data_IF_628346476829
#
_entry.id   IF_628346476829
#
_cell.length_a   1.000
_cell.length_b   1.000
_cell.length_c   1.000
_cell.angle_alpha   90.00
_cell.angle_beta   90.00
_cell.angle_gamma   90.00
#
_symmetry.space_group_name_H-M   'P 1'
#
loop_
_entity.id
_entity.type
_entity.pdbx_description
1 polymer ?
#
# COMPACT_ATOMS: atom_id res chain seq x y z
N UNK A 1 -9.67 0.44 11.31
CA UNK A 1 -10.03 1.93 10.60
C UNK A 1 -9.19 2.95 9.95
N UNK A 2 -9.35 2.96 8.95
CA UNK A 2 -8.41 3.70 8.09
C UNK A 2 -8.90 4.97 7.98
N UNK A 3 -8.29 6.24 7.71
CA UNK A 3 -9.18 7.23 7.12
C UNK A 3 -8.18 8.17 5.89
N UNK A 4 -8.76 8.10 4.79
CA UNK A 4 -7.77 8.61 3.78
C UNK A 4 -8.04 10.15 3.50
N UNK A 5 -7.52 10.95 3.68
CA UNK A 5 -6.86 12.38 3.38
C UNK A 5 -7.88 12.88 1.81
N UNK A 6 -8.63 13.65 1.57
CA UNK A 6 -9.35 14.07 0.04
C UNK A 6 -8.27 14.09 -1.02
N UNK A 7 -7.19 14.38 -0.80
CA UNK A 7 -6.18 14.00 -1.89
C UNK A 7 -5.60 12.64 -2.65
N UNK A 8 -6.30 11.38 -1.50
CA UNK A 8 -6.89 10.40 -2.25
C UNK A 8 -7.60 10.17 -3.43
N UNK A 9 -8.89 11.03 -3.20
CA UNK A 9 -9.84 11.30 -3.94
C UNK A 9 -9.99 12.17 -5.39
N UNK A 10 -9.22 13.21 -4.76
CA UNK A 10 -9.23 14.59 -6.07
C UNK A 10 -8.89 13.42 -7.25
N UNK A 11 -9.39 14.69 -8.24
CA UNK A 11 -8.96 14.10 -9.72
C UNK A 11 -7.23 14.56 -10.12
N UNK A 12 -6.66 13.77 -10.57
CA UNK A 12 -5.10 13.47 -10.82
C UNK A 12 -4.58 14.19 -11.62
N UNK A 13 -5.63 14.63 -13.22
CA UNK A 13 -5.31 14.81 -14.25
C UNK A 13 -4.33 15.67 -14.46
N UNK A 14 -4.00 16.49 -13.86
CA UNK A 14 -3.64 18.28 -13.78
C UNK A 14 -2.60 18.34 -12.48
N UNK A 15 -2.93 17.03 -11.80
CA UNK A 15 -1.76 17.60 -10.32
C UNK A 15 -0.27 17.93 -10.01
N UNK A 16 -0.40 19.31 -9.94
CA UNK A 16 1.20 19.65 -9.09
C UNK A 16 2.05 19.24 -8.54
N UNK A 17 3.55 19.50 -8.60
CA UNK A 17 4.39 18.68 -7.51
C UNK A 17 3.91 19.16 -6.37
N UNK A 18 3.49 19.99 -5.88
CA UNK A 18 2.62 20.19 -4.43
C UNK A 18 1.99 18.96 -4.30
N UNK A 19 1.05 19.03 -4.77
CA UNK A 19 -0.23 18.01 -4.84
C UNK A 19 0.43 16.55 -5.12
N UNK A 20 1.63 15.91 -5.70
CA UNK A 20 1.89 14.97 -5.66
C UNK A 20 3.07 14.50 -4.28
N UNK A 21 3.73 15.28 -3.91
CA UNK A 21 4.58 15.56 -2.61
C UNK A 21 3.73 15.20 -1.53
N UNK A 22 2.20 15.86 -1.35
CA UNK A 22 1.52 16.05 -0.49
C UNK A 22 0.91 14.06 -0.57
N UNK A 23 0.82 13.97 -1.87
CA UNK A 23 0.34 12.24 -2.13
C UNK A 23 1.24 11.62 -1.58
N UNK A 24 2.20 11.47 -2.13
CA UNK A 24 3.28 10.51 -1.40
C UNK A 24 3.60 10.36 0.05
N UNK A 25 3.20 11.94 0.49
CA UNK A 25 3.71 11.63 2.22
C UNK A 25 2.46 11.23 3.06
N UNK A 26 1.13 11.10 2.48
CA UNK A 26 0.05 10.57 3.07
C UNK A 26 0.30 8.94 2.65
N UNK A 27 0.38 8.93 1.02
CA UNK A 27 0.87 7.20 0.87
C UNK A 27 1.61 6.81 2.19
N UNK A 28 2.72 7.11 2.03
CA UNK A 28 3.92 6.81 2.65
C UNK A 28 3.30 6.85 4.46
N UNK A 29 2.86 7.19 5.10
CA UNK A 29 1.81 7.16 6.37
C UNK A 29 0.86 5.80 6.37
N UNK A 30 0.13 5.80 5.19
CA UNK A 30 -0.93 4.65 5.20
C UNK A 30 -0.03 3.53 5.05
N UNK A 31 1.14 3.19 4.53
CA UNK A 31 1.81 1.83 4.27
C UNK A 31 2.76 2.10 5.53
N UNK A 32 3.00 2.49 6.24
CA UNK A 32 3.87 2.56 7.35
C UNK A 32 2.78 1.82 8.75
N UNK A 33 1.62 2.51 8.54
CA UNK A 33 0.38 1.99 9.59
C UNK A 33 -0.07 0.34 8.83
N UNK A 34 -0.01 0.29 7.72
CA UNK A 34 -0.07 -1.16 6.93
C UNK A 34 0.80 -1.88 7.67
N UNK A 35 2.14 -1.30 7.46
CA UNK A 35 2.96 -2.07 8.22
C UNK A 35 3.06 -2.68 9.74
N UNK A 36 2.92 -1.52 10.13
CA UNK A 36 2.78 -1.62 11.97
C UNK A 36 1.63 -2.35 12.19
N UNK A 37 0.38 -2.40 11.71
CA UNK A 37 -0.90 -3.55 11.53
C UNK A 37 -0.23 -4.62 11.33
N UNK A 38 0.35 -5.06 10.73
CA UNK A 38 0.68 -6.59 10.06
C UNK A 38 1.70 -7.14 10.84
N UNK A 39 2.15 -5.97 11.87
CA UNK A 39 3.78 -6.46 12.66
C UNK A 39 4.58 -6.91 12.28
N UNK A 40 4.83 -6.46 11.13
CA UNK A 40 6.33 -6.32 10.65
C UNK A 40 7.76 -6.10 10.87
N UNK A 41 8.48 -6.74 11.06
CA UNK A 41 9.65 -6.16 11.68
C UNK A 41 10.53 -5.39 10.79
N UNK A 42 11.24 -4.39 11.74
CA UNK A 42 12.29 -3.28 11.31
C UNK A 42 12.67 -3.63 10.09
N UNK A 43 13.52 -4.71 9.73
CA UNK A 43 14.25 -5.01 8.86
C UNK A 43 13.87 -6.34 7.98
N UNK A 44 12.26 -6.76 7.81
CA UNK A 44 11.24 -7.43 7.26
C UNK A 44 10.75 -6.94 5.83
N UNK A 45 10.28 -5.48 6.13
CA UNK A 45 10.23 -4.09 4.84
C UNK A 45 10.73 -3.06 4.71
N UNK A 46 10.97 -2.50 3.23
CA UNK A 46 10.96 -0.86 2.99
C UNK A 46 9.80 -0.80 2.64
N UNK A 47 9.46 1.19 2.49
CA UNK A 47 8.76 1.40 2.06
C UNK A 47 9.46 2.64 0.39
N UNK A 48 9.21 2.25 -0.15
CA UNK A 48 9.75 2.81 -1.34
C UNK A 48 8.85 4.01 -2.09
N UNK A 49 8.71 5.39 -1.73
CA UNK A 49 8.26 6.26 -3.02
C UNK A 49 9.38 6.27 -4.30
N UNK A 50 8.42 5.90 -5.57
CA UNK A 50 9.10 5.91 -6.46
C UNK A 50 8.45 7.74 -6.92
N UNK A 51 9.46 8.40 -7.32
CA UNK A 51 9.13 9.34 -8.21
C UNK A 51 9.98 8.73 -9.95
N UNK A 52 8.61 8.07 -10.06
CA UNK A 52 8.44 8.01 -11.62
C UNK A 52 9.20 8.69 -12.56
N UNK A 53 10.57 8.29 -13.59
CA UNK A 53 10.74 9.13 -14.37
C UNK A 53 10.10 10.10 -15.02
N UNK A 54 10.21 11.30 -14.73
CA UNK A 54 9.41 12.55 -15.47
C UNK A 54 7.94 12.36 -14.71
N UNK A 55 7.36 12.83 -16.10
CA UNK A 55 5.75 12.95 -15.77
C UNK A 55 4.68 12.19 -15.11
N UNK A 56 5.20 11.49 -14.40
CA UNK A 56 4.87 10.16 -13.62
C UNK A 56 3.70 10.17 -12.68
N UNK A 57 3.31 8.89 -12.59
CA UNK A 57 2.17 9.20 -11.58
C UNK A 57 3.14 8.82 -10.11
N UNK A 58 3.02 9.29 -9.08
CA UNK A 58 3.02 9.04 -7.47
C UNK A 58 2.63 7.34 -7.26
N UNK A 59 3.97 6.79 -6.75
CA UNK A 59 3.78 5.44 -6.24
C UNK A 59 4.56 5.09 -5.28
N UNK A 60 3.74 4.90 -4.05
CA UNK A 60 4.52 4.42 -3.00
C UNK A 60 3.98 3.36 -2.69
N UNK A 61 5.51 1.57 -2.15
CA UNK A 61 5.44 0.78 -2.15
C UNK A 61 5.55 0.17 -0.65
N UNK A 62 5.05 -0.35 -0.12
CA UNK A 62 5.11 -1.68 0.95
C UNK A 62 6.29 -2.46 0.13
N UNK A 63 7.21 -3.15 0.72
CA UNK A 63 7.88 -4.25 -0.18
C UNK A 63 8.36 -5.14 1.28
N UNK A 64 8.03 -6.48 1.15
CA UNK A 64 8.46 -7.54 1.82
C UNK A 64 9.56 -8.34 1.06
N UNK A 65 9.24 -9.66 1.57
CA UNK A 65 10.24 -10.98 0.81
C UNK A 65 8.76 -11.47 -0.10
N UNK A 66 7.54 -11.34 0.32
CA UNK A 66 6.64 -11.93 0.08
C UNK A 66 5.44 -11.33 -0.65
N UNK A 67 5.06 -9.90 -0.35
CA UNK A 67 4.08 -9.14 -0.85
C UNK A 67 4.70 -7.80 -1.24
N UNK A 68 3.75 -7.03 -2.30
CA UNK A 68 4.06 -5.68 -2.88
C UNK A 68 2.84 -5.24 -2.03
N UNK A 69 2.80 -4.05 -1.30
CA UNK A 69 1.50 -3.51 -1.21
C UNK A 69 2.02 -1.75 -1.38
N UNK A 70 1.04 -1.28 -2.37
CA UNK A 70 1.21 -0.35 -3.38
C UNK A 70 0.29 0.81 -3.37
N UNK A 71 0.15 1.58 -2.82
CA UNK A 71 -0.28 3.07 -3.07
C UNK A 71 0.42 3.99 -4.27
N UNK A 72 -0.98 4.18 -5.64
CA UNK A 72 -0.57 4.60 -6.30
C UNK A 72 -1.85 4.92 -7.23
N UNK A 73 -1.43 6.84 -7.76
CA UNK A 73 -2.02 7.11 -9.01
C UNK A 73 -2.71 6.63 -9.68
N UNK A 74 -4.25 6.60 -9.91
CA UNK A 74 -5.11 5.83 -11.72
C UNK A 74 -4.44 6.23 -12.76
N UNK A 75 -4.31 5.41 -13.79
CA UNK A 75 -4.64 5.93 -15.14
C UNK A 75 -5.47 6.89 -15.31
N UNK A 76 -5.46 7.82 -16.28
CA UNK A 76 -6.44 8.91 -16.78
C UNK A 76 -6.86 9.90 -15.31
N UNK A 77 -6.46 9.72 -14.22
CA UNK A 77 -6.53 10.76 -12.99
C UNK A 77 -7.38 10.57 -12.16
N UNK A 78 -8.14 9.13 -12.09
CA UNK A 78 -9.72 8.77 -11.36
C UNK A 78 -8.73 8.40 -9.78
N UNK A 79 -7.77 9.46 -9.08
CA UNK A 79 -7.46 9.33 -7.87
C UNK A 79 -6.38 8.38 -7.23
N UNK A 80 -6.60 7.85 -6.54
CA UNK A 80 -5.30 6.74 -6.26
C UNK A 80 -6.30 5.10 -6.09
N UNK A 81 -5.20 4.40 -6.49
CA UNK A 81 -5.29 2.83 -6.00
C UNK A 81 -4.14 2.51 -4.99
N UNK A 82 -5.30 1.42 -3.91
CA UNK A 82 -5.00 0.95 -3.55
C UNK A 82 -4.54 -0.51 -4.00
N UNK A 83 -3.50 -1.08 -3.86
CA UNK A 83 -3.10 -2.81 -4.40
C UNK A 83 -1.95 -3.18 -3.43
N UNK A 84 -2.25 -4.65 -3.75
CA UNK A 84 -1.55 -5.65 -3.80
C UNK A 84 -0.64 -6.79 -4.43
N UNK A 85 0.24 -7.41 -4.18
CA UNK A 85 0.60 -8.91 -5.22
C UNK A 85 1.27 -9.72 -4.34
N UNK A 86 1.62 -10.94 -4.46
CA UNK A 86 2.51 -11.75 -3.83
C UNK A 86 3.83 -12.06 -5.08
N UNK A 87 4.68 -12.07 -4.36
CA UNK A 87 6.09 -12.11 -4.55
C UNK A 87 7.07 -13.45 -4.20
N UNK A 88 8.26 -13.73 -4.64
CA UNK A 88 8.86 -14.88 -4.52
C UNK A 88 10.24 -14.35 -4.13
N UNK A 89 10.51 -13.70 -2.98
CA UNK A 89 11.68 -13.39 -2.81
C UNK A 89 11.73 -11.57 -3.19
N UNK A 90 13.11 -11.26 -2.87
CA UNK A 90 13.22 -9.66 -3.42
C UNK A 90 13.62 -9.34 -4.46
N UNK A 91 14.25 -10.05 -6.03
CA UNK A 91 14.50 -10.00 -6.79
C UNK A 91 13.33 -10.34 -7.67
N UNK A 92 11.94 -10.92 -7.10
CA UNK A 92 10.93 -11.22 -7.99
C UNK A 92 10.09 -9.79 -8.16
N UNK A 93 9.89 -9.31 -9.34
CA UNK A 93 9.46 -8.53 -9.77
C UNK A 93 8.05 -9.06 -10.23
N UNK A 94 7.83 -9.86 -11.01
CA UNK A 94 7.07 -10.38 -11.88
C UNK A 94 5.83 -11.24 -11.24
N UNK A 95 5.84 -11.42 -9.91
CA UNK A 95 5.14 -11.97 -9.13
C UNK A 95 3.19 -11.73 -8.98
N UNK A 96 2.31 -12.25 -8.34
CA UNK A 96 0.97 -12.81 -8.86
C UNK A 96 0.62 -11.32 -8.96
N UNK A 97 -1.16 -11.30 -10.16
CA UNK A 97 -1.32 -10.39 -10.24
C UNK A 97 -1.44 -8.67 -9.35
N UNK A 98 -2.13 -7.65 -9.50
CA UNK A 98 -2.44 -6.59 -8.88
C UNK A 98 -4.13 -7.15 -8.68
N UNK A 99 -3.52 -7.36 -7.25
CA UNK A 99 -5.04 -6.81 -6.59
C UNK A 99 -5.74 -5.56 -5.85
N UNK A 100 -6.64 -5.24 -6.99
CA UNK A 100 -6.89 -3.91 -6.02
C UNK A 100 -7.98 -3.64 -4.84
N UNK A 101 -7.87 -2.89 -4.05
CA UNK A 101 -8.80 -2.83 -2.92
C UNK A 101 -9.26 -1.29 -3.10
N UNK A 102 -10.68 -0.95 -3.25
CA UNK A 102 -11.58 0.14 -3.01
C UNK A 102 -11.12 1.07 -1.75
N UNK A 103 -10.77 2.64 -1.80
CA UNK A 103 -10.22 2.68 -0.33
C UNK A 103 -11.55 3.18 0.64
N UNK A 104 -13.06 2.87 0.31
CA UNK A 104 -13.97 2.57 0.52
C UNK A 104 -14.27 1.63 1.64
N UNK A 105 -13.29 0.35 1.17
CA UNK A 105 -13.32 -1.01 2.09
C UNK A 105 -12.57 -0.82 3.08
N UNK A 106 -11.74 0.15 2.84
CA UNK A 106 -10.39 0.44 4.06
C UNK A 106 -11.28 1.58 4.78
N UNK A 107 -11.41 1.98 4.59
CA UNK A 107 -12.62 3.03 5.33
C UNK A 107 -13.46 2.55 6.33
N UNK A 108 -13.84 0.93 6.19
CA UNK A 108 -14.81 0.59 7.37
C UNK A 108 -13.31 -0.53 8.10
N UNK A 109 -14.39 -0.40 9.64
CA UNK A 109 -13.15 -1.58 10.48
C UNK A 109 -13.05 -3.06 9.68
N UNK A 110 -14.26 -3.24 9.10
CA UNK A 110 -14.37 -4.81 8.95
C UNK A 110 -13.42 -5.18 7.10
N UNK A 111 -13.94 -4.20 6.15
CA UNK A 111 -13.09 -4.11 5.48
C UNK A 111 -11.28 -3.92 5.15
N UNK A 112 -11.42 -3.42 5.98
CA UNK A 112 -9.62 -3.31 6.73
C UNK A 112 -9.33 -4.19 7.05
N UNK A 113 -9.46 -4.89 8.16
CA UNK A 113 -9.47 -6.36 8.96
C UNK A 113 -9.37 -7.09 8.13
N UNK A 114 -10.19 -7.32 7.30
CA UNK A 114 -9.92 -8.31 6.18
C UNK A 114 -9.17 -8.16 4.91
N UNK A 115 -8.54 -6.54 4.90
CA UNK A 115 -7.44 -6.88 3.94
C UNK A 115 -6.32 -7.46 4.43
N UNK A 116 -6.07 -6.66 6.23
CA UNK A 116 -4.65 -7.33 6.82
C UNK A 116 -4.60 -8.97 6.49
N UNK A 117 -5.62 -9.58 7.05
CA UNK A 117 -6.04 -10.48 7.39
C UNK A 117 -5.57 -11.27 6.12
N UNK A 118 -5.84 -11.34 4.39
CA UNK A 118 -5.94 -11.17 2.94
C UNK A 118 -4.39 -11.23 3.12
N UNK A 119 -3.94 -10.33 3.23
CA UNK A 119 -2.58 -9.85 3.37
C UNK A 119 -1.38 -10.89 4.24
N UNK A 120 -1.69 -11.01 5.12
CA UNK A 120 -1.27 -12.43 6.29
C UNK A 120 -1.21 -13.58 5.38
N UNK A 121 -2.37 -14.04 5.51
CA UNK A 121 -2.66 -15.59 4.59
C UNK A 121 -1.58 -15.36 3.14
N UNK A 122 -1.99 -14.33 2.13
CA UNK A 122 -1.06 -13.98 1.26
C UNK A 122 0.55 -14.24 0.91
N UNK A 123 0.41 -13.34 2.48
CA UNK A 123 1.80 -13.02 2.61
C UNK A 123 3.16 -14.58 3.23
N UNK A 124 2.36 -15.17 4.04
CA UNK A 124 2.88 -15.97 4.91
C UNK A 124 3.47 -15.18 6.13
N UNK A 125 2.44 -14.67 6.68
CA UNK A 125 3.06 -13.65 7.71
C UNK A 125 2.06 -14.12 8.75
N UNK A 126 3.11 -14.38 9.73
CA UNK A 126 2.54 -15.32 10.78
C UNK A 126 1.58 -14.81 11.62
N UNK A 127 0.62 -15.10 11.74
CA UNK A 127 -0.75 -14.62 12.57
C UNK A 127 -0.42 -14.60 14.37
N UNK A 128 0.80 -14.69 14.71
CA UNK A 128 0.94 -15.04 15.72
C UNK A 128 0.40 -13.86 16.66
N UNK A 129 -0.12 -13.98 17.00
CA UNK A 129 -1.16 -12.80 18.25
C UNK A 129 -1.24 -14.36 19.37
N UNK A 130 0.10 -13.74 20.77
CA UNK A 130 0.16 -14.69 21.81
C UNK A 130 0.46 -16.54 21.51
N UNK A 131 1.68 -16.32 22.07
CA UNK A 131 2.70 -17.40 22.11
C UNK A 131 2.72 -16.59 23.92
N UNK A 132 2.04 -17.37 25.15
CA UNK A 132 2.26 -17.92 26.07
C UNK A 132 3.84 -17.15 26.57
N UNK A 133 3.82 -16.27 27.91
CA UNK A 133 4.41 -16.47 29.23
C UNK A 133 3.43 -15.88 30.17
#
# INVERSE_FOLDING_TARGET
MMKFPRVFYADRSSANTGAKAALQRHATRVLRRVAQDLRLGAHAHEIIANPGRGNSTVRVSLRTETLFVDVLERRCGSGVAFSFRTRRGRSDLTGGGENHVSLEQLESKAGYQAMLDGLRLAGGIDLKVGGLQ
#
